data_IF_974133292617
#
_entry.id   IF_974133292617
#
_cell.length_a   1.000
_cell.length_b   1.000
_cell.length_c   1.000
_cell.angle_alpha   90.00
_cell.angle_beta   90.00
_cell.angle_gamma   90.00
#
_symmetry.space_group_name_H-M   'P 1'
#
loop_
_entity.id
_entity.type
_entity.pdbx_description
1 polymer ?
#
# COMPACT_ATOMS: atom_id res chain seq x y z
N UNK A 1 -50.92 -5.38 -3.69
CA UNK A 1 -50.44 -4.34 -3.07
C UNK A 1 -48.85 -4.91 -2.39
N UNK A 2 -47.99 -4.64 -2.40
CA UNK A 2 -46.38 -4.72 -2.09
C UNK A 2 -45.91 -3.54 -0.97
N UNK A 3 -46.47 -3.57 0.39
CA UNK A 3 -46.47 -2.84 1.14
C UNK A 3 -44.75 -2.09 1.49
N UNK A 4 -44.02 -1.36 0.64
CA UNK A 4 -42.91 -1.00 0.87
C UNK A 4 -42.55 -0.71 2.19
N UNK A 5 -41.75 -1.97 2.82
CA UNK A 5 -41.14 -1.83 4.30
C UNK A 5 -40.02 -0.47 4.29
N UNK A 6 -40.79 0.82 5.14
CA UNK A 6 -39.48 1.55 5.01
C UNK A 6 -38.42 1.63 5.34
N UNK A 7 -37.44 2.41 4.52
CA UNK A 7 -35.95 2.26 4.60
C UNK A 7 -35.21 1.92 5.49
N UNK A 8 -36.00 2.55 6.74
CA UNK A 8 -34.98 3.03 8.16
C UNK A 8 -35.43 1.50 9.29
N UNK A 9 -36.60 0.17 8.57
CA UNK A 9 -36.61 -0.51 9.36
C UNK A 9 -36.34 -1.56 8.97
N UNK A 10 -35.52 -1.92 7.16
CA UNK A 10 -34.33 -2.34 6.58
C UNK A 10 -33.12 -2.44 7.60
N UNK A 11 -32.61 -1.10 7.69
CA UNK A 11 -31.62 -1.25 8.40
C UNK A 11 -31.53 -1.30 10.12
N UNK A 12 -32.43 -1.56 10.37
CA UNK A 12 -32.40 -2.20 11.46
C UNK A 12 -32.25 -4.13 11.56
N UNK A 13 -32.03 -4.48 10.87
CA UNK A 13 -32.07 -6.08 10.46
C UNK A 13 -31.30 -6.23 9.78
N UNK A 14 -30.45 -5.34 8.74
CA UNK A 14 -28.85 -5.24 8.02
C UNK A 14 -28.24 -5.51 9.08
N UNK A 15 -26.59 -6.52 8.58
CA UNK A 15 -25.23 -7.15 9.03
C UNK A 15 -24.29 -6.12 9.48
N UNK A 16 -24.18 -5.32 10.23
CA UNK A 16 -23.90 -4.13 10.80
C UNK A 16 -22.00 -4.41 10.58
N UNK A 17 -21.09 -3.59 9.82
CA UNK A 17 -20.00 -3.81 9.47
C UNK A 17 -19.45 -2.47 9.69
N UNK A 18 -18.34 -2.21 10.41
CA UNK A 18 -17.54 -1.33 10.89
C UNK A 18 -16.15 -2.09 9.65
N UNK A 19 -16.30 -0.64 9.17
CA UNK A 19 -14.64 -0.43 8.68
C UNK A 19 -13.68 0.35 9.23
N UNK A 20 -12.54 0.26 9.79
CA UNK A 20 -11.84 1.02 10.17
C UNK A 20 -10.65 1.29 9.67
N UNK A 21 -10.76 2.46 8.93
CA UNK A 21 -9.73 2.70 8.14
C UNK A 21 -10.13 3.18 6.41
N UNK A 22 -9.47 4.55 6.29
CA UNK A 22 -10.12 5.07 5.21
C UNK A 22 -8.72 4.93 3.90
N UNK A 23 -8.19 4.09 3.95
CA UNK A 23 -7.20 3.65 3.01
C UNK A 23 -7.83 2.85 1.74
N UNK A 24 -6.30 2.09 1.32
CA UNK A 24 -6.67 1.15 -0.26
C UNK A 24 -7.61 0.06 0.33
N UNK A 25 -6.83 -1.12 1.61
CA UNK A 25 -7.87 -1.57 2.21
C UNK A 25 -9.70 -1.58 2.39
N UNK A 26 -9.72 -0.51 3.43
CA UNK A 26 -10.95 0.08 3.70
C UNK A 26 -11.76 0.46 2.81
N UNK A 27 -11.66 0.88 1.58
CA UNK A 27 -12.48 1.48 0.48
C UNK A 27 -12.69 0.46 -0.09
N UNK A 28 -11.69 -0.52 -0.61
CA UNK A 28 -12.02 -1.73 -1.55
C UNK A 28 -12.60 -2.73 -0.49
N UNK A 29 -12.83 -2.57 0.86
CA UNK A 29 -14.00 -3.51 1.38
C UNK A 29 -15.21 -2.93 1.58
N UNK A 30 -15.04 -1.54 1.45
CA UNK A 30 -16.56 -1.16 1.49
C UNK A 30 -17.12 -1.46 -0.61
N UNK A 31 -16.69 -0.95 -1.13
CA UNK A 31 -16.88 -1.19 -2.82
C UNK A 31 -17.38 -2.61 -2.99
N UNK A 32 -16.65 -3.49 -2.61
CA UNK A 32 -17.08 -4.67 -2.63
C UNK A 32 -17.89 -5.56 -1.54
N UNK A 33 -17.98 -4.53 -0.50
CA UNK A 33 -19.22 -5.50 0.33
C UNK A 33 -20.87 -5.03 -0.68
N UNK A 34 -20.15 -3.23 -0.79
CA UNK A 34 -21.56 -2.96 -1.60
C UNK A 34 -21.46 -3.92 -2.83
N UNK A 35 -21.02 -4.06 -3.26
CA UNK A 35 -21.58 -5.24 -4.90
C UNK A 35 -21.91 -6.55 -4.61
N UNK A 36 -21.16 -7.23 -3.00
CA UNK A 36 -21.48 -8.59 -3.02
C UNK A 36 -22.76 -8.80 -2.18
N UNK A 37 -23.06 -7.30 -1.41
CA UNK A 37 -23.88 -8.13 -0.64
C UNK A 37 -25.33 -6.68 0.07
N UNK A 38 -25.46 -5.85 -1.20
CA UNK A 38 -26.01 -4.23 -0.96
C UNK A 38 -26.99 -4.29 -0.07
N UNK A 39 -27.66 -5.19 0.27
CA UNK A 39 -29.06 -4.79 0.50
C UNK A 39 -29.16 -5.79 2.24
N UNK A 40 -27.50 -6.55 2.49
CA UNK A 40 -27.59 -7.53 3.84
C UNK A 40 -26.46 -6.60 4.36
N UNK A 41 -25.88 -6.26 4.21
CA UNK A 41 -25.19 -4.93 4.82
C UNK A 41 -25.36 -3.39 5.53
N UNK A 42 -24.98 -3.42 6.44
CA UNK A 42 -24.87 -2.08 6.58
C UNK A 42 -23.32 -1.41 7.16
N UNK A 43 -23.15 -0.38 6.00
CA UNK A 43 -21.77 -0.15 6.28
C UNK A 43 -21.16 1.05 7.39
N UNK A 44 -20.35 0.57 8.20
CA UNK A 44 -19.78 2.22 8.97
C UNK A 44 -18.09 2.80 8.58
N UNK A 45 -18.13 3.36 7.74
CA UNK A 45 -16.61 3.92 6.93
C UNK A 45 -16.14 4.67 8.43
N UNK A 46 -15.19 4.10 9.16
CA UNK A 46 -14.40 4.95 10.09
C UNK A 46 -13.15 5.74 9.74
N UNK A 47 -13.02 6.62 9.60
CA UNK A 47 -11.57 7.26 9.14
C UNK A 47 -10.91 8.68 9.91
N UNK A 48 -9.63 9.26 10.10
CA UNK A 48 -9.81 10.21 11.06
C UNK A 48 -9.01 10.85 10.13
N UNK A 49 -9.33 10.63 8.62
CA UNK A 49 -9.40 12.07 7.64
C UNK A 49 -10.37 11.54 7.13
N UNK A 50 -10.88 13.31 6.00
CA UNK A 50 -12.44 13.09 5.20
C UNK A 50 -11.91 12.46 3.65
N UNK A 51 -10.02 12.54 3.72
CA UNK A 51 -9.90 12.30 2.51
C UNK A 51 -8.86 11.22 1.95
N UNK A 52 -8.48 10.43 1.56
CA UNK A 52 -7.78 9.69 0.45
C UNK A 52 -6.47 9.81 0.05
N UNK A 53 -5.06 9.63 -0.07
CA UNK A 53 -4.49 9.85 -0.63
C UNK A 53 -3.92 8.75 -1.98
N UNK A 54 -3.68 8.43 -2.97
CA UNK A 54 -3.62 7.86 -3.58
C UNK A 54 -2.08 7.74 -3.87
N UNK A 55 -1.34 7.09 -3.09
CA UNK A 55 0.15 7.44 -2.68
C UNK A 55 0.84 6.80 -4.01
N UNK A 56 0.43 5.96 -4.88
CA UNK A 56 1.48 4.99 -5.63
C UNK A 56 2.27 5.93 -6.76
N UNK A 57 1.72 7.05 -7.32
CA UNK A 57 1.84 7.99 -7.75
C UNK A 57 3.10 9.12 -7.03
N UNK A 58 2.92 9.38 -5.77
CA UNK A 58 3.56 10.04 -5.21
C UNK A 58 5.04 10.61 -5.84
N UNK A 59 5.93 9.50 -5.93
CA UNK A 59 7.29 8.73 -6.54
C UNK A 59 7.53 9.65 -7.65
N UNK A 60 6.49 10.02 -8.87
CA UNK A 60 6.62 10.77 -9.75
C UNK A 60 6.27 12.23 -9.61
N UNK A 61 5.71 12.81 -8.52
CA UNK A 61 5.65 14.14 -8.10
C UNK A 61 6.48 14.74 -8.41
N UNK A 62 7.79 14.63 -7.76
CA UNK A 62 8.98 15.43 -7.92
C UNK A 62 9.65 15.65 -9.07
N UNK A 63 9.16 14.82 -10.18
CA UNK A 63 9.62 14.91 -11.35
C UNK A 63 8.78 15.91 -12.59
N UNK A 64 7.62 16.46 -11.67
CA UNK A 64 6.73 17.08 -12.43
C UNK A 64 5.85 16.13 -13.56
N UNK A 65 5.79 14.70 -12.84
CA UNK A 65 5.11 13.66 -13.73
C UNK A 65 3.76 13.10 -13.03
N UNK A 66 2.47 14.09 -13.03
CA UNK A 66 1.26 13.41 -12.47
C UNK A 66 1.33 13.89 -10.88
N UNK A 67 0.27 14.39 -10.05
CA UNK A 67 -0.35 14.82 -9.03
C UNK A 67 -1.09 13.32 -8.35
N UNK A 68 -0.48 13.51 -6.68
CA UNK A 68 -1.22 12.56 -5.81
C UNK A 68 -2.75 12.75 -5.56
N UNK A 69 -3.47 11.99 -6.42
CA UNK A 69 -4.72 12.23 -6.50
C UNK A 69 -5.48 11.94 -4.90
N UNK A 70 -6.49 13.17 -4.38
CA UNK A 70 -7.07 12.90 -3.07
C UNK A 70 -8.29 12.34 -3.37
N UNK A 71 -9.06 11.32 -2.68
CA UNK A 71 -10.39 10.49 -2.86
C UNK A 71 -11.14 10.98 -1.99
N UNK A 72 -12.17 12.06 -2.43
CA UNK A 72 -12.62 12.25 -0.88
C UNK A 72 -14.36 10.97 -0.60
N UNK A 73 -13.70 10.67 0.83
CA UNK A 73 -14.54 9.46 1.65
C UNK A 73 -15.82 9.93 1.65
N UNK A 74 -16.64 10.76 1.62
CA UNK A 74 -17.43 11.64 1.54
C UNK A 74 -18.38 10.80 0.34
N UNK A 75 -17.61 11.22 -0.86
CA UNK A 75 -18.21 10.34 -2.01
C UNK A 75 -18.32 9.25 -2.03
N UNK A 76 -17.12 8.08 -1.91
CA UNK A 76 -17.54 6.60 -1.37
C UNK A 76 -18.20 6.45 -0.38
N UNK A 77 -19.00 6.69 0.38
CA UNK A 77 -19.98 7.00 1.63
C UNK A 77 -20.95 7.03 0.80
N UNK A 78 -21.53 7.56 -0.03
CA UNK A 78 -22.31 8.37 -0.58
C UNK A 78 -22.75 6.85 -1.94
N UNK A 79 -21.86 7.10 -2.59
CA UNK A 79 -21.43 5.68 -3.90
C UNK A 79 -21.94 4.46 -3.23
N UNK A 80 -21.69 4.23 -2.41
CA UNK A 80 -21.72 2.70 -1.40
C UNK A 80 -22.41 2.64 -0.34
N UNK A 81 -23.30 3.86 -0.50
CA UNK A 81 -24.65 3.78 0.54
C UNK A 81 -23.83 3.29 2.59
N UNK A 82 -22.70 3.16 2.37
CA UNK A 82 -21.55 3.70 3.68
C UNK A 82 -22.40 5.18 4.33
N UNK A 83 -21.97 4.72 5.91
CA UNK A 83 -22.24 6.44 6.84
C UNK A 83 -20.37 6.39 6.81
N UNK A 84 -19.88 7.53 6.57
CA UNK A 84 -18.54 7.97 6.99
C UNK A 84 -18.57 8.45 8.33
N UNK A 85 -18.03 7.99 9.29
CA UNK A 85 -17.16 8.60 10.57
C UNK A 85 -16.01 9.43 10.67
N UNK A 86 -15.94 10.64 10.56
CA UNK A 86 -14.30 10.92 10.74
C UNK A 86 -13.81 11.15 12.58
N UNK A 87 -13.18 9.64 12.78
CA UNK A 87 -12.54 9.16 14.30
C UNK A 87 -11.42 8.48 13.82
N UNK A 88 -10.83 8.15 14.71
CA UNK A 88 -9.65 6.95 14.46
C UNK A 88 -10.40 5.81 15.62
N UNK A 89 -10.04 4.50 15.32
CA UNK A 89 -10.17 3.47 15.95
C UNK A 89 -9.39 3.49 17.20
N UNK A 90 -9.90 3.71 18.55
CA UNK A 90 -8.95 3.75 19.88
C UNK A 90 -8.66 1.90 20.46
N UNK A 91 -9.80 1.20 20.31
CA UNK A 91 -9.73 -0.30 20.82
C UNK A 91 -10.86 -0.72 20.58
N UNK A 92 -11.06 -2.17 20.89
CA UNK A 92 -12.00 -3.58 20.22
C UNK A 92 -12.18 -4.37 21.87
N UNK A 93 -13.56 -4.17 21.94
CA UNK A 93 -14.09 -5.15 22.86
C UNK A 93 -14.73 -5.98 22.16
N UNK A 94 -14.30 -7.37 21.94
CA UNK A 94 -14.44 -8.29 20.86
C UNK A 94 -15.70 -9.35 21.65
N UNK A 95 -15.26 -9.24 22.76
CA UNK A 95 -16.40 -10.30 23.78
C UNK A 95 -17.87 -9.86 23.63
N UNK A 96 -17.83 -7.83 23.58
CA UNK A 96 -19.49 -7.19 23.50
C UNK A 96 -19.36 -6.93 22.28
N UNK A 97 -18.68 -7.07 21.49
CA UNK A 97 -18.70 -7.15 20.15
C UNK A 97 -18.93 -4.96 19.71
N UNK A 98 -17.96 -4.90 20.48
CA UNK A 98 -17.83 -3.01 20.66
C UNK A 98 -16.34 -2.37 19.83
N UNK A 99 -16.90 -1.49 18.87
CA UNK A 99 -15.53 -0.99 18.18
C UNK A 99 -15.45 0.42 19.37
N UNK A 100 -14.53 0.87 20.10
CA UNK A 100 -14.36 2.27 20.71
C UNK A 100 -13.31 3.38 19.87
N UNK A 101 -13.92 4.47 19.68
CA UNK A 101 -13.37 5.52 18.98
C UNK A 101 -12.48 6.43 19.71
N UNK A 102 -11.66 7.54 19.34
CA UNK A 102 -10.75 8.03 19.60
C UNK A 102 -11.80 9.66 20.33
N UNK A 103 -12.52 9.51 20.14
CA UNK A 103 -13.98 10.53 20.14
C UNK A 103 -14.38 10.34 21.61
N UNK A 104 -14.20 9.15 22.21
CA UNK A 104 -14.95 8.33 22.83
C UNK A 104 -16.37 7.44 22.48
N UNK A 105 -16.53 7.55 21.43
CA UNK A 105 -18.13 7.18 20.68
C UNK A 105 -17.67 5.30 20.73
N UNK A 106 -18.62 4.61 21.22
CA UNK A 106 -18.50 3.13 21.04
C UNK A 106 -19.90 2.65 20.03
N UNK A 107 -19.17 2.20 19.28
CA UNK A 107 -20.22 1.46 18.22
C UNK A 107 -20.19 -0.23 18.21
N UNK A 108 -21.42 -0.42 17.92
CA UNK A 108 -21.66 -2.03 18.12
C UNK A 108 -21.47 -2.67 16.68
N UNK A 109 -20.65 -3.79 16.32
CA UNK A 109 -20.96 -4.38 15.03
C UNK A 109 -20.89 -6.01 14.98
N UNK A 110 -21.16 -6.56 14.40
CA UNK A 110 -21.85 -7.72 13.52
C UNK A 110 -20.62 -8.28 12.85
N UNK A 111 -19.66 -7.17 11.99
CA UNK A 111 -18.30 -7.63 11.71
C UNK A 111 -17.44 -6.39 11.64
N UNK A 112 -16.20 -6.29 11.95
CA UNK A 112 -15.43 -5.31 12.34
C UNK A 112 -13.85 -5.78 11.28
N UNK A 113 -13.52 -4.43 10.26
CA UNK A 113 -12.77 -4.50 9.65
C UNK A 113 -11.41 -3.64 10.07
N UNK A 114 -10.57 -4.01 10.31
CA UNK A 114 -9.38 -3.49 10.90
C UNK A 114 -8.34 -2.97 9.30
N UNK A 115 -8.78 -1.94 8.90
CA UNK A 115 -7.81 -1.75 7.72
C UNK A 115 -7.36 -0.01 7.68
N UNK A 116 -6.56 0.19 9.12
CA UNK A 116 -5.69 1.23 9.67
C UNK A 116 -4.60 1.29 9.02
N UNK A 117 -3.73 0.27 8.35
CA UNK A 117 -2.42 0.78 7.50
C UNK A 117 -1.46 0.68 8.75
N UNK A 118 -0.18 1.74 8.31
CA UNK A 118 0.92 1.28 9.02
C UNK A 118 1.27 2.92 9.35
N UNK A 119 1.85 3.64 10.36
CA UNK A 119 2.74 4.36 10.83
C UNK A 119 4.81 4.10 9.63
N UNK A 120 4.54 5.30 8.98
CA UNK A 120 5.99 5.09 8.41
C UNK A 120 7.11 5.64 9.41
N UNK A 121 8.16 5.42 9.14
CA UNK A 121 9.46 5.63 10.08
C UNK A 121 10.72 5.83 9.77
N UNK A 122 11.50 6.93 10.08
CA UNK A 122 12.77 6.96 9.26
C UNK A 122 13.30 5.43 9.57
N UNK A 123 14.37 4.69 9.07
CA UNK A 123 14.77 3.96 9.22
C UNK A 123 16.58 3.76 9.24
N UNK A 124 17.01 4.63 8.32
CA UNK A 124 18.50 5.13 8.13
C UNK A 124 19.01 6.26 8.68
N UNK A 125 19.67 6.41 9.55
CA UNK A 125 19.74 7.77 10.33
C UNK A 125 20.44 8.52 9.15
N UNK A 126 20.40 10.22 8.84
CA UNK A 126 21.42 10.64 7.93
C UNK A 126 21.23 10.76 6.70
N UNK A 127 20.29 9.53 6.10
CA UNK A 127 19.71 9.69 5.17
C UNK A 127 18.02 10.23 4.55
N UNK A 128 17.68 11.02 3.76
CA UNK A 128 16.57 11.67 3.37
C UNK A 128 15.89 10.58 3.13
N UNK A 129 14.60 10.40 3.75
CA UNK A 129 13.21 9.50 4.13
C UNK A 129 12.29 10.10 3.15
N UNK A 130 12.25 9.17 1.80
CA UNK A 130 11.22 9.46 0.94
C UNK A 130 9.68 8.43 1.71
N UNK A 131 8.74 9.01 2.33
CA UNK A 131 7.83 8.29 2.71
C UNK A 131 6.86 8.78 2.44
N UNK A 132 6.31 9.75 1.61
CA UNK A 132 5.51 9.77 0.75
C UNK A 132 4.92 11.66 0.19
N UNK A 133 3.96 12.46 0.20
CA UNK A 133 3.97 13.79 0.26
C UNK A 133 4.56 14.52 0.66
N UNK A 134 5.03 14.51 1.87
CA UNK A 134 5.56 15.05 3.03
C UNK A 134 6.84 15.20 2.50
N UNK A 135 7.47 14.76 1.89
CA UNK A 135 9.19 14.74 1.36
C UNK A 135 9.20 14.96 -0.46
N UNK A 136 8.17 14.84 -0.99
CA UNK A 136 8.50 15.76 -2.50
C UNK A 136 8.88 16.92 -2.54
N UNK A 137 8.79 17.68 -2.17
CA UNK A 137 9.77 19.18 -1.73
C UNK A 137 10.91 18.92 -1.69
N UNK A 138 11.02 17.61 -0.55
CA UNK A 138 12.79 17.76 0.06
C UNK A 138 13.28 16.80 -1.06
N UNK A 139 12.78 15.85 -1.85
CA UNK A 139 13.40 15.48 -3.33
C UNK A 139 13.99 16.07 -4.27
N UNK A 140 12.43 17.46 -4.42
CA UNK A 140 12.43 18.67 -5.47
C UNK A 140 14.17 18.87 -5.20
N UNK A 141 14.12 19.55 -4.24
CA UNK A 141 15.44 20.41 -3.71
C UNK A 141 16.59 19.48 -3.93
N UNK A 142 16.74 18.31 -3.81
CA UNK A 142 17.70 17.29 -3.73
C UNK A 142 17.79 17.62 -5.60
N UNK A 143 17.37 17.31 -6.28
CA UNK A 143 16.97 17.13 -7.86
C UNK A 143 17.30 18.76 -8.64
N UNK A 144 17.04 20.12 -7.69
CA UNK A 144 17.85 21.14 -7.73
C UNK A 144 19.48 21.25 -7.35
N UNK A 145 19.58 20.75 -6.59
CA UNK A 145 21.32 20.41 -6.14
C UNK A 145 21.69 19.75 -7.16
N UNK A 146 21.01 18.66 -8.30
CA UNK A 146 21.84 17.79 -8.72
C UNK A 146 21.83 18.54 -10.01
N UNK A 147 21.17 19.40 -10.36
CA UNK A 147 20.91 20.10 -11.90
C UNK A 147 21.94 21.34 -11.32
N UNK A 148 22.13 22.05 -10.83
CA UNK A 148 23.23 23.13 -10.17
C UNK A 148 24.44 22.20 -10.48
N UNK A 149 25.07 20.93 -9.95
CA UNK A 149 26.27 20.39 -10.08
C UNK A 149 26.38 20.26 -8.46
N UNK A 150 25.93 20.71 -7.95
CA UNK A 150 26.38 20.76 -5.92
C UNK A 150 26.29 19.80 -5.98
N UNK A 151 25.34 18.41 -5.99
CA UNK A 151 25.30 17.04 -5.67
C UNK A 151 25.91 16.29 -6.73
N UNK A 152 26.82 15.35 -6.79
CA UNK A 152 27.65 14.42 -7.78
C UNK A 152 27.46 13.15 -7.95
N UNK A 153 27.20 13.36 -6.28
CA UNK A 153 26.86 11.24 -5.94
C UNK A 153 25.37 11.11 -5.32
N UNK A 154 24.54 10.33 -5.46
CA UNK A 154 23.35 10.04 -4.63
C UNK A 154 23.36 8.29 -4.34
N UNK A 155 23.35 8.32 -3.18
CA UNK A 155 22.84 6.95 -2.98
C UNK A 155 21.57 6.65 -2.23
N UNK A 156 20.90 5.55 -2.94
CA UNK A 156 19.66 5.03 -2.72
C UNK A 156 19.63 3.88 -1.89
N UNK A 157 18.90 3.82 -1.02
CA UNK A 157 19.12 3.05 0.33
C UNK A 157 17.32 2.02 0.55
N UNK A 158 17.53 0.42 0.36
CA UNK A 158 16.62 0.16 1.01
C UNK A 158 16.85 -0.43 2.35
N UNK A 159 16.45 0.10 3.36
CA UNK A 159 16.53 -0.47 4.76
C UNK A 159 16.07 -1.50 5.34
N UNK A 160 16.95 -2.49 5.97
CA UNK A 160 16.12 -3.87 6.34
C UNK A 160 14.61 -3.85 6.72
N UNK A 161 14.20 -5.05 6.77
CA UNK A 161 12.80 -5.65 6.75
C UNK A 161 11.86 -4.43 5.57
N UNK A 162 12.76 -3.59 4.53
CA UNK A 162 11.55 -3.12 3.74
C UNK A 162 11.21 -4.58 2.73
N UNK A 163 10.64 -5.28 2.71
CA UNK A 163 10.36 -5.97 1.32
C UNK A 163 9.42 -5.50 0.42
N UNK A 164 8.91 -4.30 0.39
CA UNK A 164 8.51 -3.71 -1.01
C UNK A 164 8.99 -2.43 -1.32
N UNK A 165 10.52 -2.91 -2.49
CA UNK A 165 11.44 -1.34 -2.40
C UNK A 165 10.89 -1.01 -4.20
N UNK A 166 10.50 -0.97 -4.60
CA UNK A 166 9.94 -0.68 -5.49
C UNK A 166 9.63 0.65 -5.85
N UNK A 167 9.14 1.99 -5.13
CA UNK A 167 9.46 3.56 -4.98
C UNK A 167 10.62 3.61 -4.95
N UNK A 168 11.86 2.89 -4.57
CA UNK A 168 12.78 3.51 -4.50
C UNK A 168 13.67 3.50 -5.52
N UNK A 169 13.54 2.31 -6.54
CA UNK A 169 14.23 1.28 -7.52
C UNK A 169 13.41 2.59 -8.81
N UNK A 170 12.43 3.12 -8.44
CA UNK A 170 11.61 4.37 -9.14
C UNK A 170 12.16 5.41 -9.41
N UNK A 171 12.50 5.79 -7.94
CA UNK A 171 13.48 7.74 -7.66
C UNK A 171 14.67 7.10 -8.19
N UNK A 172 15.09 6.08 -8.65
CA UNK A 172 16.80 5.89 -9.09
C UNK A 172 16.93 6.20 -10.19
N UNK A 173 15.34 5.39 -10.99
CA UNK A 173 15.33 5.10 -12.56
C UNK A 173 15.20 6.42 -13.11
N UNK A 174 14.27 7.24 -12.27
CA UNK A 174 13.53 8.83 -12.98
C UNK A 174 14.91 9.69 -12.49
N UNK A 175 15.57 9.60 -11.51
CA UNK A 175 16.08 10.60 -11.62
C UNK A 175 17.34 10.12 -12.53
N UNK A 176 18.13 9.61 -12.74
CA UNK A 176 18.72 8.97 -13.90
C UNK A 176 18.55 9.03 -14.91
N UNK A 177 17.09 9.63 -15.50
CA UNK A 177 16.83 9.85 -16.73
C UNK A 177 16.91 11.39 -16.93
N UNK A 178 17.06 12.31 -16.05
CA UNK A 178 17.37 13.71 -15.93
C UNK A 178 18.54 13.92 -16.95
N UNK A 179 18.33 15.04 -17.62
CA UNK A 179 19.89 15.56 -18.67
C UNK A 179 20.87 15.88 -17.49
N UNK A 180 20.49 16.46 -16.63
CA UNK A 180 21.87 17.19 -15.42
C UNK A 180 22.54 15.83 -14.89
N UNK A 181 22.09 14.81 -14.44
CA UNK A 181 22.51 13.27 -13.84
C UNK A 181 23.29 12.82 -14.27
N UNK A 182 23.21 12.92 -15.87
CA UNK A 182 24.35 12.49 -16.68
C UNK A 182 26.32 12.65 -15.85
N UNK A 183 26.52 13.79 -15.52
CA UNK A 183 27.36 14.26 -14.66
C UNK A 183 27.80 14.06 -12.92
N UNK A 184 26.37 12.90 -12.90
CA UNK A 184 26.33 12.20 -10.97
C UNK A 184 26.42 10.94 -11.15
N UNK A 185 27.19 10.22 -10.20
CA UNK A 185 27.14 8.72 -9.83
C UNK A 185 25.74 8.56 -9.33
N UNK A 186 24.87 7.41 -9.71
CA UNK A 186 24.09 6.86 -8.55
C UNK A 186 24.30 5.64 -8.17
N UNK A 187 24.65 5.04 -7.22
CA UNK A 187 24.11 3.74 -6.24
C UNK A 187 22.67 3.31 -5.56
N UNK A 188 22.54 2.26 -5.72
CA UNK A 188 21.35 1.54 -5.03
C UNK A 188 22.09 0.12 -3.46
N UNK A 189 22.36 -0.09 -2.85
CA UNK A 189 22.32 -0.86 -1.70
C UNK A 189 21.21 -1.05 -1.05
N UNK A 190 20.81 -2.73 -1.50
CA UNK A 190 19.95 -3.46 -1.21
C UNK A 190 20.03 -4.68 -0.04
N UNK A 191 19.17 -4.89 0.96
CA UNK A 191 19.44 -6.42 1.59
C UNK A 191 18.86 -7.29 0.50
N UNK A 192 18.05 -6.98 -0.83
CA UNK A 192 17.74 -8.12 -1.58
C UNK A 192 18.92 -9.22 -2.52
N UNK A 193 19.09 -10.21 -2.77
CA UNK A 193 19.76 -10.81 -3.17
C UNK A 193 19.65 -10.39 -4.40
N UNK A 194 18.78 -9.91 -5.66
CA UNK A 194 18.37 -9.29 -6.74
C UNK A 194 17.34 -8.20 -6.82
N UNK A 195 17.67 -7.51 -7.56
CA UNK A 195 16.38 -6.02 -7.24
C UNK A 195 14.94 -6.52 -7.76
N UNK A 196 14.11 -5.88 -6.74
CA UNK A 196 12.82 -6.80 -6.99
C UNK A 196 12.60 -7.78 -6.80
N UNK A 197 13.35 -9.09 -6.40
CA UNK A 197 13.38 -9.82 -5.81
C UNK A 197 11.95 -10.80 -5.36
N UNK A 198 11.35 -10.21 -4.55
CA UNK A 198 9.79 -10.39 -4.33
C UNK A 198 8.78 -10.40 -5.40
N UNK A 199 9.37 -9.69 -6.51
CA UNK A 199 8.58 -10.13 -7.96
C UNK A 199 9.04 -11.26 -8.64
N UNK A 200 10.04 -12.17 -8.17
CA UNK A 200 10.33 -13.37 -9.42
C UNK A 200 12.02 -12.80 -10.30
N UNK A 201 11.73 -13.62 -10.84
CA UNK A 201 13.51 -13.72 -11.80
C UNK A 201 13.31 -13.35 -13.35
N UNK A 202 12.40 -12.60 -13.67
CA UNK A 202 11.30 -11.86 -14.78
C UNK A 202 11.90 -10.61 -14.30
N UNK A 203 11.35 -10.08 -13.43
CA UNK A 203 11.46 -8.77 -13.01
C UNK A 203 12.93 -8.85 -12.55
N UNK A 204 12.99 -9.18 -11.63
CA UNK A 204 15.02 -9.20 -11.38
C UNK A 204 15.70 -8.88 -12.44
N UNK A 205 15.53 -9.62 -13.42
CA UNK A 205 16.51 -9.30 -14.69
C UNK A 205 16.11 -8.30 -15.20
N UNK A 206 14.70 -7.87 -15.67
CA UNK A 206 14.27 -6.33 -16.12
C UNK A 206 15.28 -5.13 -15.54
N UNK A 207 14.56 -5.28 -14.10
CA UNK A 207 15.14 -3.94 -13.48
C UNK A 207 17.01 -4.45 -13.58
N UNK A 208 17.70 -5.24 -13.23
CA UNK A 208 19.10 -5.16 -13.55
C UNK A 208 19.45 -4.90 -15.10
N UNK A 209 18.75 -4.78 -16.08
CA UNK A 209 19.23 -4.30 -17.12
C UNK A 209 18.96 -3.03 -17.10
N UNK A 210 17.46 -2.58 -16.79
CA UNK A 210 17.69 -1.03 -16.72
C UNK A 210 18.93 -0.54 -15.61
N UNK A 211 19.17 -1.18 -14.81
CA UNK A 211 20.16 -0.14 -13.79
C UNK A 211 21.44 -0.33 -14.34
N UNK A 212 21.82 -1.26 -15.55
CA UNK A 212 22.78 -1.17 -15.96
C UNK A 212 23.01 -0.44 -17.58
N UNK A 213 21.55 0.02 -17.83
CA UNK A 213 21.38 0.73 -19.28
C UNK A 213 21.52 2.28 -18.56
N UNK A 214 21.21 2.50 -17.55
CA UNK A 214 21.60 4.12 -16.65
C UNK A 214 23.08 4.26 -15.84
N UNK A 215 23.55 3.14 -16.16
CA UNK A 215 24.75 3.36 -15.38
C UNK A 215 24.63 3.01 -13.36
N UNK A 216 23.67 2.80 -12.99
CA UNK A 216 23.43 2.74 -11.60
C UNK A 216 23.80 2.03 -11.31
N UNK A 217 25.04 1.74 -9.90
CA UNK A 217 25.52 1.17 -9.42
C UNK A 217 24.59 0.08 -8.17
N UNK A 218 25.07 -1.04 -8.06
CA UNK A 218 24.13 -2.16 -7.40
C UNK A 218 24.62 -2.75 -6.80
N UNK A 219 24.40 -2.65 -5.35
CA UNK A 219 24.53 -3.27 -3.88
C UNK A 219 23.80 -4.27 -3.27
N UNK A 220 23.98 -5.27 -3.91
CA UNK A 220 23.00 -6.32 -3.08
C UNK A 220 23.78 -7.25 -2.16
N UNK A 221 22.26 -7.85 -1.10
CA UNK A 221 22.91 -8.63 -0.23
C UNK A 221 23.86 -7.66 1.27
N UNK A 222 23.29 -6.58 1.21
CA UNK A 222 23.84 -5.43 2.06
C UNK A 222 22.64 -5.32 2.90
N UNK A 223 23.33 -5.14 4.54
CA UNK A 223 22.47 -4.40 5.37
C UNK A 223 23.13 -2.71 5.75
N UNK A 224 22.22 -1.89 5.39
CA UNK A 224 22.31 -0.50 5.84
C UNK A 224 22.41 -0.68 7.30
N UNK A 225 23.38 0.61 7.98
CA UNK A 225 23.32 1.09 9.01
C UNK A 225 22.95 1.75 9.41
N UNK A 226 24.03 3.25 8.51
CA UNK A 226 23.12 4.40 8.39
C UNK A 226 24.40 5.55 8.04
N UNK A 227 24.54 6.67 7.72
CA UNK A 227 25.28 7.65 7.32
C UNK A 227 25.81 8.41 7.94
N UNK A 228 26.90 8.57 7.94
CA UNK A 228 27.73 9.83 8.85
C UNK A 228 28.81 10.16 7.54
N UNK A 229 29.23 11.41 7.86
CA UNK A 229 30.35 11.97 6.56
C UNK A 229 29.96 11.21 5.47
N UNK A 230 29.15 11.47 4.78
CA UNK A 230 28.59 11.08 3.38
C UNK A 230 29.05 9.56 3.21
N UNK A 231 29.30 8.82 4.01
CA UNK A 231 29.20 7.35 4.01
C UNK A 231 28.28 6.51 4.67
N UNK A 232 27.80 5.70 3.65
CA UNK A 232 26.80 4.41 4.18
C UNK A 232 27.54 3.41 4.86
N UNK A 233 27.89 3.39 6.07
CA UNK A 233 27.94 2.04 6.68
C UNK A 233 27.03 0.86 6.10
N UNK A 234 27.74 -0.36 5.79
CA UNK A 234 27.16 -1.47 5.70
C UNK A 234 27.90 -2.78 6.50
N UNK A 235 26.39 -3.78 6.54
CA UNK A 235 26.89 -5.10 7.59
C UNK A 235 26.88 -6.24 6.31
N UNK A 236 27.91 -7.29 6.49
CA UNK A 236 28.36 -7.70 8.06
C UNK A 236 29.89 -6.08 7.44
N UNK A 237 30.61 -5.76 6.24
CA UNK A 237 31.43 -4.98 6.09
C UNK A 237 31.05 -3.92 5.44
N UNK A 238 32.01 -3.15 4.69
CA UNK A 238 32.09 -1.77 3.56
C UNK A 238 31.16 -0.59 3.64
N UNK A 239 31.37 0.11 2.70
CA UNK A 239 30.64 1.31 2.46
C UNK A 239 30.47 2.53 1.80
N UNK A 240 29.75 2.75 1.21
CA UNK A 240 29.36 3.63 -0.12
C UNK A 240 29.68 5.19 0.49
N UNK A 241 30.12 5.76 -0.43
CA UNK A 241 30.80 7.40 -0.20
C UNK A 241 29.67 8.03 -1.25
N UNK A 242 28.86 8.74 -1.14
CA UNK A 242 27.74 9.62 -2.03
C UNK A 242 27.75 11.06 -0.87
N UNK A 243 27.03 12.51 -1.80
CA UNK A 243 27.20 13.42 -1.80
C UNK A 243 25.27 13.59 -0.82
N UNK A 244 24.86 12.82 -1.18
CA UNK A 244 23.46 12.42 -0.41
C UNK A 244 23.09 11.13 -0.46
N UNK A 245 22.28 10.52 0.55
CA UNK A 245 21.42 9.48 0.46
C UNK A 245 19.95 9.09 0.47
N UNK A 246 18.90 8.80 -0.08
CA UNK A 246 17.58 8.81 0.01
C UNK A 246 17.13 6.87 0.42
N UNK A 247 16.39 7.16 1.31
CA UNK A 247 15.80 5.83 2.24
C UNK A 247 14.50 5.63 1.81
N UNK A 248 13.78 4.59 2.06
CA UNK A 248 12.46 4.35 2.26
C UNK A 248 12.36 4.27 3.89
N UNK A 249 11.73 4.73 4.15
CA UNK A 249 10.55 4.30 5.17
C UNK A 249 10.45 3.08 5.62
N UNK A 250 10.68 2.38 7.26
CA UNK A 250 10.61 0.97 7.78
C UNK A 250 9.00 1.60 8.17
N UNK A 251 8.38 0.17 8.22
CA UNK A 251 6.83 0.34 8.60
C UNK A 251 6.57 -0.29 9.77
N UNK A 252 5.96 0.24 10.50
CA UNK A 252 5.39 -0.09 11.54
C UNK A 252 3.95 -0.28 11.72
N UNK A 253 3.04 -1.24 12.41
CA UNK A 253 2.13 -1.70 12.66
C UNK A 253 1.37 -0.82 13.58
N UNK A 254 0.16 -0.35 13.55
CA UNK A 254 -0.67 0.34 14.59
C UNK A 254 -1.15 -0.96 15.83
N UNK A 255 -0.29 -0.36 17.23
CA UNK A 255 -1.13 -0.99 18.47
C UNK A 255 -2.59 -0.73 18.34
N UNK A 256 -3.70 -1.34 18.70
CA UNK A 256 -5.12 -1.44 19.25
C UNK A 256 -5.47 -2.25 19.87
N UNK A 257 -5.72 -1.26 20.92
CA UNK A 257 -6.20 -1.96 22.20
C UNK A 257 -7.81 -3.31 21.84
N UNK A 258 -6.94 -4.17 23.09
CA UNK A 258 -8.15 -5.26 22.71
C UNK A 258 -7.27 -6.07 21.55
N UNK A 259 -6.41 -5.92 20.41
CA UNK A 259 -6.30 -6.56 19.13
C UNK A 259 -4.97 -7.28 19.64
N UNK A 260 -5.02 -8.19 19.43
CA UNK A 260 -3.64 -9.26 19.45
C UNK A 260 -3.10 -9.10 17.95
N UNK A 261 -1.51 -8.48 18.37
CA UNK A 261 -0.40 -7.96 17.32
C UNK A 261 1.12 -8.76 17.70
N UNK A 262 1.87 -8.90 16.77
CA UNK A 262 3.24 -9.34 16.85
C UNK A 262 3.97 -7.98 16.82
N UNK A 263 5.28 -8.60 16.92
CA UNK A 263 6.43 -7.75 17.21
C UNK A 263 6.43 -6.76 16.08
N UNK A 264 6.92 -5.32 16.13
CA UNK A 264 6.64 -4.06 15.10
C UNK A 264 4.38 -4.34 15.04
N UNK A 265 3.86 -4.19 16.07
CA UNK A 265 2.53 -4.02 15.59
C UNK A 265 1.94 -4.21 14.81
N UNK A 266 2.22 -5.37 13.91
CA UNK A 266 1.40 -6.18 12.61
C UNK A 266 0.76 -6.98 13.16
N UNK A 267 -1.05 -7.14 12.99
CA UNK A 267 -2.06 -8.12 13.30
C UNK A 267 -1.97 -9.07 12.24
N UNK A 268 -2.08 -10.27 13.10
CA UNK A 268 -1.70 -11.87 12.49
C UNK A 268 -3.25 -12.00 12.13
N UNK A 269 -3.58 -13.04 10.93
CA UNK A 269 -4.69 -12.81 10.36
C UNK A 269 -4.32 -14.60 10.01
N UNK A 270 -5.57 -15.40 9.08
CA UNK A 270 -5.79 -16.29 8.67
C UNK A 270 -5.66 -15.93 7.33
N UNK A 271 -5.78 -16.62 6.16
CA UNK A 271 -6.20 -16.67 4.60
C UNK A 271 -7.59 -16.41 4.33
N UNK A 272 -8.14 -15.87 5.29
CA UNK A 272 -9.60 -15.01 5.26
C UNK A 272 -10.22 -13.77 5.71
N UNK A 273 -8.74 -13.25 5.97
CA UNK A 273 -8.28 -12.36 7.09
C UNK A 273 -8.96 -12.00 8.28
N UNK A 274 -8.91 -13.40 9.48
CA UNK A 274 -9.46 -13.83 10.52
C UNK A 274 -8.60 -13.20 11.48
N UNK A 275 -8.84 -12.28 12.73
CA UNK A 275 -8.14 -12.06 13.29
C UNK A 275 -7.86 -13.17 14.07
N UNK A 276 -6.61 -13.65 15.29
CA UNK A 276 -6.62 -14.71 15.96
C UNK A 276 -7.45 -14.77 17.01
N UNK A 277 -8.33 -15.45 17.47
CA UNK A 277 -8.54 -15.45 18.80
C UNK A 277 -9.62 -14.57 19.07
N UNK A 278 -10.28 -13.51 17.79
CA UNK A 278 -11.23 -12.38 17.84
C UNK A 278 -12.04 -12.69 16.77
N UNK A 279 -13.40 -13.24 17.48
CA UNK A 279 -14.73 -13.46 16.93
C UNK A 279 -14.84 -11.91 16.11
N UNK A 280 -15.68 -12.09 15.05
CA UNK A 280 -16.06 -11.26 13.72
C UNK A 280 -15.06 -10.14 13.67
N UNK A 281 -13.77 -10.24 14.18
CA UNK A 281 -12.79 -9.29 13.98
C UNK A 281 -12.07 -9.99 12.48
N UNK A 282 -11.83 -9.09 11.45
CA UNK A 282 -11.08 -8.89 10.26
C UNK A 282 -9.80 -7.78 10.26
N UNK A 283 -8.45 -8.28 9.58
CA UNK A 283 -8.05 -7.47 9.03
C UNK A 283 -7.60 -7.59 7.41
N UNK A 284 -7.06 -6.10 6.82
CA UNK A 284 -6.62 -6.37 5.46
C UNK A 284 -5.30 -5.27 5.27
N UNK A 285 -4.92 -4.89 4.22
CA UNK A 285 -3.41 -4.46 3.88
C UNK A 285 -2.89 -4.02 4.92
N UNK A 286 -1.85 -3.14 5.37
CA UNK A 286 -0.84 -3.26 5.48
C UNK A 286 -0.27 -3.43 7.11
N UNK A 287 -1.94 -2.98 8.15
CA UNK A 287 -1.69 -3.36 9.55
C UNK A 287 -1.67 -5.13 9.41
N UNK A 288 -1.98 -5.72 8.31
CA UNK A 288 -1.47 -7.59 8.69
C UNK A 288 -0.05 -7.91 8.75
N UNK A 289 -0.22 -9.15 9.17
CA UNK A 289 1.41 -9.48 9.35
C UNK A 289 2.20 -10.27 8.18
N UNK A 290 1.56 -10.03 6.86
CA UNK A 290 1.76 -10.19 5.53
C UNK A 290 2.78 -9.99 5.43
N UNK A 291 3.94 -10.25 4.89
CA UNK A 291 5.09 -9.28 4.63
C UNK A 291 5.38 -7.79 3.56
N UNK A 292 4.47 -8.72 2.67
CA UNK A 292 4.45 -7.45 1.30
C UNK A 292 3.30 -6.29 2.04
N UNK A 293 3.75 -5.37 1.83
CA UNK A 293 2.91 -4.37 1.72
C UNK A 293 2.73 -3.19 0.76
N UNK A 294 1.99 -3.26 0.14
CA UNK A 294 1.88 -2.96 -1.22
C UNK A 294 0.12 -2.88 -1.73
N UNK A 295 -0.37 -1.92 -2.12
CA UNK A 295 -1.98 -1.85 -2.35
C UNK A 295 -2.69 -2.78 -3.03
N UNK A 296 -2.73 -3.28 -4.12
CA UNK A 296 -2.93 -4.75 -4.68
C UNK A 296 -2.74 -5.51 -3.80
N UNK A 297 -2.25 -5.77 -2.87
CA UNK A 297 -1.87 -7.00 -1.94
C UNK A 297 -3.19 -6.60 -0.49
N UNK A 298 -3.23 -5.08 -0.74
CA UNK A 298 -4.10 -5.04 0.43
C UNK A 298 -5.50 -4.98 -0.17
N UNK A 299 -5.75 -4.10 -1.31
CA UNK A 299 -7.10 -4.92 -2.20
C UNK A 299 -7.25 -6.50 -1.61
N UNK A 300 -6.41 -7.38 -2.43
CA UNK A 300 -6.65 -8.76 -2.50
C UNK A 300 -7.04 -9.17 -1.05
N UNK A 301 -6.66 -8.80 0.07
CA UNK A 301 -7.29 -8.88 1.32
C UNK A 301 -8.37 -8.29 1.81
N UNK A 302 -8.38 -7.40 1.29
CA UNK A 302 -10.26 -6.77 1.49
C UNK A 302 -11.05 -7.98 0.55
N UNK A 303 -10.83 -7.97 -0.70
CA UNK A 303 -11.40 -8.70 -1.11
C UNK A 303 -12.31 -9.91 -0.72
N UNK A 304 -10.87 -10.82 -0.01
CA UNK A 304 -11.06 -12.04 0.84
C UNK A 304 -11.94 -11.66 1.99
N UNK A 305 -11.71 -10.87 2.94
CA UNK A 305 -12.67 -10.75 3.59
C UNK A 305 -14.19 -9.98 3.52
N UNK A 306 -13.91 -8.92 2.37
CA UNK A 306 -15.52 -8.81 2.41
C UNK A 306 -16.11 -10.30 1.65
N UNK A 307 -15.60 -11.26 0.89
CA UNK A 307 -16.40 -12.53 0.75
C UNK A 307 -17.08 -12.81 1.73
N UNK A 308 -16.12 -12.72 2.73
CA UNK A 308 -16.41 -13.82 4.09
C UNK A 308 -17.58 -13.10 4.81
N UNK A 309 -17.60 -11.86 5.10
CA UNK A 309 -18.48 -11.04 5.55
C UNK A 309 -19.86 -10.97 4.67
N UNK A 310 -20.12 -10.74 3.46
CA UNK A 310 -20.87 -11.33 2.82
C UNK A 310 -21.52 -12.12 2.76
N UNK A 311 -21.24 -13.75 2.61
CA UNK A 311 -21.44 -14.87 3.19
C UNK A 311 -22.04 -15.09 4.34
N UNK A 312 -21.27 -14.63 5.58
CA UNK A 312 -22.05 -14.54 6.96
C UNK A 312 -23.42 -13.86 7.12
N UNK A 313 -23.64 -12.47 6.00
CA UNK A 313 -24.56 -11.62 6.16
C UNK A 313 -25.79 -12.48 5.25
N UNK A 314 -25.39 -13.82 4.80
CA UNK A 314 -26.53 -14.37 3.80
C UNK A 314 -26.26 -14.24 2.37
N UNK A 315 -25.19 -13.43 1.86
CA UNK A 315 -24.90 -13.38 0.33
C UNK A 315 -24.90 -15.10 -0.29
N UNK A 316 -25.25 -15.48 -1.28
CA UNK A 316 -25.29 -17.03 -1.42
C UNK A 316 -23.78 -16.96 -2.55
N UNK A 317 -22.94 -16.42 -1.77
CA UNK A 317 -21.11 -17.14 -2.44
C UNK A 317 -20.35 -17.97 -1.17
N UNK A 318 -19.40 -18.22 -2.00
CA UNK A 318 -18.30 -19.49 -1.38
C UNK A 318 -17.10 -18.34 -1.32
N UNK A 319 -16.63 -18.22 0.21
CA UNK A 319 -16.00 -17.19 -0.02
C UNK A 319 -14.13 -18.04 -0.13
N UNK A 320 -13.32 -17.30 -0.57
CA UNK A 320 -12.42 -18.48 -1.18
C UNK A 320 -10.92 -17.49 -0.50
N UNK A 321 -10.01 -18.16 -0.21
CA UNK A 321 -8.83 -17.91 0.92
C UNK A 321 -7.83 -17.06 0.22
N UNK A 322 -7.13 -15.92 0.75
CA UNK A 322 -6.68 -14.88 0.30
C UNK A 322 -5.27 -15.69 -0.54
N UNK A 323 -4.73 -15.50 -1.26
CA UNK A 323 -3.87 -15.89 -2.88
C UNK A 323 -2.63 -15.19 -3.60
N UNK A 324 -2.15 -14.11 -2.84
CA UNK A 324 -1.44 -13.21 -3.46
C UNK A 324 -0.73 -13.40 -4.74
N UNK A 325 -1.31 -12.61 -5.32
CA UNK A 325 -0.77 -12.05 -6.57
C UNK A 325 -0.52 -10.70 -6.97
N UNK A 326 1.60 -10.74 -7.04
CA UNK A 326 1.86 -9.04 -7.43
C UNK A 326 1.78 -8.94 -8.55
N UNK A 327 1.27 -7.58 -8.70
CA UNK A 327 0.81 -6.56 -9.86
C UNK A 327 1.50 -5.42 -9.57
N UNK A 328 2.61 -4.84 -10.35
CA UNK A 328 2.83 -3.53 -10.30
C UNK A 328 3.52 -2.69 -11.28
N UNK A 329 3.75 -1.98 -11.58
CA UNK A 329 3.78 -0.78 -12.60
C UNK A 329 5.13 -0.23 -11.94
N UNK A 330 5.75 -0.21 -12.82
CA UNK A 330 7.25 0.24 -12.53
C UNK A 330 7.72 1.37 -13.38
N UNK A 331 7.91 2.57 -12.57
CA UNK A 331 7.77 4.05 -13.54
C UNK A 331 9.69 4.07 -13.71
N UNK A 332 9.75 3.93 -14.53
CA UNK A 332 11.32 4.42 -15.84
C UNK A 332 11.70 5.47 -15.92
N UNK A 333 11.00 6.70 -15.90
CA UNK A 333 10.66 7.51 -16.76
C UNK A 333 10.96 7.47 -18.43
N UNK A 334 10.85 6.60 -18.91
CA UNK A 334 10.66 6.70 -20.20
C UNK A 334 9.59 5.27 -20.71
N UNK A 335 8.56 5.33 -20.19
CA UNK A 335 7.35 4.33 -20.30
C UNK A 335 7.57 3.34 -19.12
N UNK A 336 6.57 2.86 -18.23
CA UNK A 336 6.49 1.89 -17.94
C UNK A 336 6.89 0.85 -17.97
N UNK A 337 7.02 -0.78 -17.14
CA UNK A 337 7.10 -1.95 -17.18
C UNK A 337 6.41 -2.32 -16.35
N UNK A 338 5.59 -3.21 -16.90
CA UNK A 338 4.29 -4.11 -15.65
C UNK A 338 4.92 -5.36 -15.47
N UNK A 339 4.93 -5.55 -14.03
CA UNK A 339 5.93 -6.74 -13.03
C UNK A 339 4.80 -7.45 -12.75
N UNK A 340 4.92 -8.76 -12.76
CA UNK A 340 4.11 -9.69 -12.07
C UNK A 340 4.47 -10.84 -11.53
N UNK A 341 4.37 -11.39 -10.26
CA UNK A 341 4.40 -12.47 -9.48
C UNK A 341 3.58 -12.92 -8.89
N UNK A 342 3.31 -14.45 -9.00
CA UNK A 342 2.87 -15.59 -8.30
C UNK A 342 3.14 -16.99 -7.50
N UNK A 343 3.22 -17.01 -6.30
CA UNK A 343 3.37 -18.07 -6.10
C UNK A 343 2.45 -19.59 -6.16
N UNK A 344 3.04 -20.70 -6.88
CA UNK A 344 2.19 -21.71 -7.33
C UNK A 344 2.31 -23.10 -6.31
N UNK A 345 1.47 -23.42 -6.43
CA UNK A 345 0.75 -24.58 -5.13
C UNK A 345 2.18 -25.44 -4.98
N UNK A 346 3.48 -25.41 -5.52
CA UNK A 346 4.25 -26.34 -4.85
C UNK A 346 5.82 -25.48 -4.69
N UNK A 347 5.10 -23.94 -4.50
CA UNK A 347 6.53 -23.57 -4.02
C UNK A 347 6.73 -22.50 -5.15
N UNK A 348 6.76 -22.67 -7.06
CA UNK A 348 7.43 -22.49 -7.50
C UNK A 348 6.85 -20.69 -8.01
N UNK A 349 7.93 -19.98 -8.14
CA UNK A 349 7.62 -18.38 -8.71
C UNK A 349 7.46 -18.46 -9.77
N UNK A 350 6.25 -18.07 -10.39
CA UNK A 350 5.94 -17.57 -11.58
C UNK A 350 5.78 -16.16 -12.14
N UNK A 351 6.97 -15.08 -12.82
CA UNK A 351 7.12 -14.14 -12.94
C UNK A 351 7.16 -13.33 -14.38
N UNK A 352 6.58 -12.29 -14.56
CA UNK A 352 6.41 -12.13 -15.83
C UNK A 352 6.59 -10.30 -15.85
N UNK A 353 7.75 -10.28 -16.77
CA UNK A 353 7.98 -8.25 -16.42
C UNK A 353 7.87 -8.44 -18.51
N UNK A 354 7.23 -6.97 -18.38
CA UNK A 354 6.64 -6.42 -20.05
C UNK A 354 6.31 -5.28 -20.36
N UNK A 355 6.45 -4.60 -21.10
CA UNK A 355 6.26 -3.40 -21.70
C UNK A 355 4.57 -2.29 -21.96
N UNK A 356 3.71 -3.65 -22.00
CA UNK A 356 2.73 -3.82 -22.48
C UNK A 356 1.63 -4.27 -21.37
N UNK A 357 0.63 -3.63 -21.21
CA UNK A 357 -0.35 -4.22 -19.88
C UNK A 357 -0.94 -5.66 -20.29
N UNK A 358 -1.31 -6.17 -19.59
CA UNK A 358 -1.50 -7.60 -19.43
C UNK A 358 -2.83 -7.64 -18.12
N UNK A 359 -3.04 -6.53 -17.29
CA UNK A 359 -4.45 -6.86 -16.48
C UNK A 359 -4.94 -5.28 -16.60
N UNK A 360 -5.94 -5.54 -16.73
CA UNK A 360 -7.16 -4.08 -16.76
C UNK A 360 -8.30 -3.69 -15.35
N UNK A 361 -8.44 -2.59 -15.27
CA UNK A 361 -7.06 -1.17 -15.84
C UNK A 361 -5.77 -1.63 -15.22
N UNK A 362 -5.01 -1.11 -16.10
CA UNK A 362 -3.68 -1.21 -15.99
C UNK A 362 -2.74 -0.17 -15.02
N UNK A 363 -3.45 -0.20 -13.65
CA UNK A 363 -3.29 1.19 -12.79
C UNK A 363 -2.32 0.06 -11.57
N UNK A 364 -1.45 1.10 -10.72
CA UNK A 364 -0.18 1.57 -10.26
C UNK A 364 -0.70 0.53 -8.56
N UNK A 365 -2.40 0.26 -8.78
CA UNK A 365 -2.89 -0.77 -7.84
C UNK A 365 -3.83 -1.36 -8.54
N UNK A 366 -3.36 -2.86 -8.72
CA UNK A 366 -4.38 -3.66 -8.91
C UNK A 366 -5.87 -4.21 -8.23
N UNK A 367 -6.86 -3.56 -8.00
CA UNK A 367 -7.09 -3.51 -6.84
C UNK A 367 -8.84 -3.83 -8.24
N UNK A 368 -9.56 -5.03 -7.49
CA UNK A 368 -10.83 -5.08 -8.77
C UNK A 368 -11.97 -4.44 -8.41
N UNK A 369 -12.14 -3.43 -7.36
CA UNK A 369 -13.34 -2.32 -7.58
C UNK A 369 -12.51 -1.37 -7.26
N UNK A 370 -12.03 -0.81 -6.52
CA UNK A 370 -11.21 0.59 -6.33
C UNK A 370 -10.35 0.86 -7.99
N UNK A 371 -9.92 0.05 -8.32
CA UNK A 371 -9.46 1.04 -9.63
C UNK A 371 -10.06 1.09 -10.83
N UNK A 372 -11.70 0.54 -10.92
CA UNK A 372 -11.94 0.60 -11.94
C UNK A 372 -12.73 1.93 -11.46
N UNK A 373 -13.26 2.27 -10.08
CA UNK A 373 -14.12 2.67 -9.32
C UNK A 373 -13.05 4.33 -9.58
N UNK A 374 -11.97 4.17 -9.73
CA UNK A 374 -10.97 5.50 -9.65
C UNK A 374 -11.02 5.85 -11.37
N UNK A 375 -10.99 5.12 -11.83
CA UNK A 375 -10.98 5.07 -13.27
C UNK A 375 -12.15 5.65 -14.25
N UNK A 376 -13.55 5.44 -13.59
CA UNK A 376 -14.54 6.32 -13.67
C UNK A 376 -14.52 7.56 -13.40
N UNK A 377 -14.26 7.72 -12.33
CA UNK A 377 -14.14 9.24 -11.23
C UNK A 377 -13.27 10.71 -12.47
N UNK A 378 -12.05 9.71 -12.61
CA UNK A 378 -11.30 10.49 -13.66
C UNK A 378 -12.10 10.61 -14.65
N UNK A 379 -12.68 9.95 -15.31
CA UNK A 379 -12.81 9.83 -16.99
C UNK A 379 -14.38 10.98 -16.62
N UNK A 380 -14.88 11.03 -15.46
CA UNK A 380 -16.04 11.91 -15.13
C UNK A 380 -15.63 13.20 -15.10
N UNK A 381 -14.63 13.50 -14.45
CA UNK A 381 -13.91 14.71 -13.82
C UNK A 381 -13.55 15.68 -15.53
N UNK A 382 -13.04 14.48 -16.66
CA UNK A 382 -12.75 15.51 -18.06
C UNK A 382 -13.67 15.80 -18.88
N UNK A 383 -14.91 15.53 -18.60
CA UNK A 383 -16.09 15.57 -19.18
C UNK A 383 -16.89 17.06 -18.26
#
# INVERSE_FOLDING_TARGET
>A
MRTAVPNRMLRLMAFRVIIAGGGVAGIESALALHALAPELVSIQLVSPKPEFAYRPLVVSEPFGHGHVQMVDLHAIARDTGAELRIAGLAGVDAARSLARLDDGTTLEYDALVLACGTRLVPAVPGALTFAGVGEVEDYRRLLGEIDAGEVKSVGFVVPHGVVWPLPLYELALMTARRPATHRASLAIATPEEAPLDVLGPAAARAVSELLAEHSIALRTAVLPVGVHDRRLALAPEGEIEADRFVALPEQRGIEIDGVPHLPGGFIPVDDHGRVEDLPNVFAAGDITSHLVKQGGIAAQQADAVAEVIAAEAGAAILPEPFRPVLRSVLLTGNGPRYLSSRLGSAGEISSVATTQPFWSPADKIAAPFLAPYLARRIEGALR
#
